data_IF_984906554188
#
_entry.id   IF_984906554188
#
_cell.length_a   1.000
_cell.length_b   1.000
_cell.length_c   1.000
_cell.angle_alpha   90.00
_cell.angle_beta   90.00
_cell.angle_gamma   90.00
#
_symmetry.space_group_name_H-M   'P 1'
#
loop_
_entity.id
_entity.type
_entity.pdbx_description
1 polymer ?
#
# COMPACT_ATOMS: atom_id res chain seq x y z
N UNK A 1 -15.78 5.36 -11.33
CA UNK A 1 -15.53 5.81 -10.20
C UNK A 1 -14.71 4.87 -9.17
N UNK A 2 -15.03 3.76 -8.47
CA UNK A 2 -14.85 2.62 -7.96
C UNK A 2 -13.45 2.08 -7.89
N UNK A 3 -12.60 2.30 -9.24
CA UNK A 3 -11.37 2.30 -9.79
C UNK A 3 -10.53 3.44 -8.70
N UNK A 4 -11.25 4.82 -9.20
CA UNK A 4 -10.04 6.16 -8.64
C UNK A 4 -10.61 5.60 -6.99
N UNK A 5 -11.74 5.39 -6.35
CA UNK A 5 -11.25 5.57 -4.66
C UNK A 5 -10.51 4.11 -4.41
N UNK A 6 -10.52 3.34 -5.46
CA UNK A 6 -8.85 1.70 -4.65
C UNK A 6 -8.10 2.54 -5.04
N UNK A 7 -7.71 2.78 -5.74
CA UNK A 7 -6.31 3.79 -6.45
C UNK A 7 -6.18 4.90 -4.98
N UNK A 8 -7.07 5.54 -4.74
CA UNK A 8 -7.02 6.43 -3.38
C UNK A 8 -7.19 5.84 -1.98
N UNK A 9 -7.55 4.32 -1.79
CA UNK A 9 -7.07 3.94 -0.31
C UNK A 9 -5.96 3.04 -0.77
N UNK A 10 -5.58 2.36 -1.85
CA UNK A 10 -4.68 1.77 -2.11
C UNK A 10 -2.64 2.83 -2.11
N UNK A 11 -3.24 4.23 -2.25
CA UNK A 11 -2.36 5.48 -2.32
C UNK A 11 -2.02 5.60 -0.60
N UNK A 12 -3.05 5.79 0.09
CA UNK A 12 -3.04 5.84 1.87
C UNK A 12 -2.52 4.73 2.15
N UNK A 13 -2.74 3.49 2.13
CA UNK A 13 -2.38 2.34 2.78
C UNK A 13 -1.10 2.38 2.29
N UNK A 14 -0.28 2.73 1.17
CA UNK A 14 0.79 2.50 0.70
C UNK A 14 1.91 3.59 1.92
N UNK A 15 1.36 4.76 1.48
CA UNK A 15 2.05 5.77 2.14
C UNK A 15 2.51 5.71 4.01
N UNK A 16 1.22 5.60 4.22
CA UNK A 16 1.76 5.15 5.66
C UNK A 16 2.65 3.88 5.78
N UNK A 17 2.57 3.25 5.39
CA UNK A 17 3.81 1.97 5.55
C UNK A 17 5.02 2.47 5.10
N UNK A 18 5.09 2.83 4.21
CA UNK A 18 6.54 3.72 3.13
C UNK A 18 6.92 4.56 4.60
N UNK A 19 6.14 5.51 4.95
CA UNK A 19 6.48 6.61 5.88
C UNK A 19 6.63 5.83 7.23
N UNK A 20 6.15 5.38 7.86
CA UNK A 20 6.89 4.57 8.97
C UNK A 20 7.83 3.65 8.67
N UNK A 21 7.91 3.11 7.82
CA UNK A 21 9.48 2.55 7.07
C UNK A 21 10.98 3.56 7.35
N UNK A 22 10.30 4.15 6.26
CA UNK A 22 11.45 5.59 6.60
C UNK A 22 11.74 6.19 8.01
N UNK A 23 10.61 6.54 8.93
CA UNK A 23 11.06 7.22 10.34
C UNK A 23 12.42 5.48 11.17
N UNK A 24 11.64 4.62 10.68
CA UNK A 24 12.34 3.49 11.38
C UNK A 24 13.75 3.01 10.43
N UNK A 25 14.06 3.30 9.05
CA UNK A 25 15.19 3.88 8.71
C UNK A 25 16.14 4.91 9.24
N UNK A 26 15.39 6.16 9.28
CA UNK A 26 16.09 7.11 10.19
C UNK A 26 16.65 7.19 11.35
N UNK A 27 16.06 6.65 11.95
CA UNK A 27 16.32 5.63 13.36
C UNK A 27 17.51 4.72 13.55
N UNK A 28 17.69 4.31 12.14
CA UNK A 28 18.89 3.87 12.01
C UNK A 28 18.97 1.90 11.72
N UNK A 29 17.65 1.67 11.66
CA UNK A 29 17.34 0.43 11.33
C UNK A 29 17.48 -0.19 9.88
N UNK A 30 18.11 -1.54 10.09
CA UNK A 30 17.98 -2.51 8.54
C UNK A 30 16.93 -2.05 7.51
N UNK A 31 16.81 -1.73 6.37
CA UNK A 31 15.69 -1.29 5.77
C UNK A 31 15.00 -2.88 5.40
N UNK A 32 15.30 -3.75 5.24
CA UNK A 32 14.33 -5.02 5.78
C UNK A 32 14.03 -5.31 6.73
N UNK A 33 14.37 -4.38 8.26
CA UNK A 33 13.17 -5.00 9.53
C UNK A 33 12.19 -3.62 9.75
N UNK A 34 13.14 -2.63 9.07
CA UNK A 34 12.11 -1.56 9.28
C UNK A 34 10.91 -1.55 8.65
N UNK A 35 11.12 -2.38 7.26
CA UNK A 35 9.74 -2.62 6.49
C UNK A 35 8.83 -3.44 6.84
N UNK A 36 9.71 -4.60 7.37
CA UNK A 36 8.36 -5.89 8.35
C UNK A 36 8.05 -5.21 9.74
N UNK A 37 8.76 -4.26 9.98
CA UNK A 37 8.51 -3.53 11.81
C UNK A 37 7.34 -2.25 11.48
N UNK A 38 7.27 -1.62 10.40
CA UNK A 38 5.91 -0.97 9.79
C UNK A 38 4.77 -1.61 9.36
N UNK A 39 5.07 -2.85 8.52
CA UNK A 39 3.80 -3.61 8.34
C UNK A 39 3.41 -4.28 9.28
N UNK A 40 3.80 -4.67 10.30
CA UNK A 40 3.11 -5.10 11.51
C UNK A 40 2.09 -3.96 12.54
N UNK A 41 3.10 -3.15 12.63
CA UNK A 41 2.24 -1.40 13.13
C UNK A 41 1.39 -1.07 12.68
N UNK A 42 1.10 -1.31 11.19
CA UNK A 42 -0.22 -0.65 10.70
C UNK A 42 -1.41 -2.28 9.72
N UNK A 43 -0.67 -3.43 9.95
CA UNK A 43 -1.74 -4.92 9.72
C UNK A 43 -2.63 -4.39 10.58
N UNK A 44 -3.10 -4.02 11.38
CA UNK A 44 -4.37 -4.03 12.36
C UNK A 44 -4.85 -2.73 11.98
N UNK A 45 -4.59 -1.60 11.98
CA UNK A 45 -5.07 -0.17 11.03
C UNK A 45 -5.57 -0.83 9.75
N UNK A 46 -4.85 -1.11 8.51
CA UNK A 46 -5.19 -1.30 7.95
C UNK A 46 -6.36 -2.70 7.13
N UNK A 47 -6.05 -3.38 8.41
CA UNK A 47 -7.23 -4.84 8.12
C UNK A 47 -8.77 -4.13 8.67
N UNK A 48 -8.23 -3.74 9.71
CA UNK A 48 -10.14 -2.19 10.29
C UNK A 48 -10.25 -1.77 9.38
N UNK A 49 -9.43 -1.11 8.45
CA UNK A 49 -10.64 -0.03 7.59
C UNK A 49 -10.88 -0.88 6.39
N UNK A 50 -10.15 -2.04 5.82
CA UNK A 50 -10.61 -2.38 4.83
C UNK A 50 -11.64 -3.11 5.09
N UNK A 51 -12.11 -3.93 5.98
CA UNK A 51 -13.27 -5.23 6.45
C UNK A 51 -14.09 -4.20 7.12
N UNK A 52 -13.99 -2.65 7.10
CA UNK A 52 -14.91 -1.49 7.22
C UNK A 52 -15.79 -1.32 6.44
N UNK A 53 -14.92 -1.04 5.75
CA UNK A 53 -14.99 -0.34 4.18
C UNK A 53 -15.67 -1.66 3.62
N UNK A 54 -15.49 -2.92 3.27
CA UNK A 54 -16.10 -3.77 2.50
C UNK A 54 -17.73 -4.11 3.38
N UNK A 55 -17.43 -4.58 4.32
CA UNK A 55 -19.02 -4.12 5.23
C UNK A 55 -19.70 -3.50 4.81
N UNK A 56 -19.28 -1.98 4.72
CA UNK A 56 -20.23 -1.03 4.55
C UNK A 56 -20.44 -0.80 2.56
N UNK A 57 -19.78 -1.54 1.78
CA UNK A 57 -20.49 -1.47 0.75
C UNK A 57 -21.26 -2.92 0.51
N UNK A 58 -21.75 -3.53 1.26
CA UNK A 58 -22.93 -4.86 1.41
C UNK A 58 -23.94 -4.34 1.02
N UNK A 59 -24.62 -3.01 1.80
CA UNK A 59 -26.02 -3.11 1.17
C UNK A 59 -25.65 -2.85 -0.59
N UNK A 60 -25.07 -2.10 -0.93
CA UNK A 60 -24.85 -1.81 -2.57
C UNK A 60 -24.89 -3.55 -2.82
N UNK A 61 -24.04 -3.91 -2.56
CA UNK A 61 -24.14 -5.49 -3.28
C UNK A 61 -25.50 -6.25 -3.30
N UNK A 62 -26.30 -6.00 -2.68
CA UNK A 62 -26.98 -6.42 -2.61
C UNK A 62 -29.09 -5.56 -2.84
N UNK A 63 -28.53 -4.74 -3.29
CA UNK A 63 -29.47 -3.64 -3.50
C UNK A 63 -30.85 -4.09 -4.54
N UNK A 64 -31.52 -4.46 -4.22
CA UNK A 64 -33.05 -3.99 -5.18
C UNK A 64 -33.66 -2.66 -5.63
N UNK A 65 -34.46 -2.95 -6.51
CA UNK A 65 -35.52 -1.80 -7.48
C UNK A 65 -34.44 -0.87 -7.94
N UNK A 66 -35.36 0.97 -8.52
CA UNK A 66 -34.45 1.58 -9.23
C UNK A 66 -33.04 1.76 -9.50
N UNK A 67 -32.36 1.82 -10.15
CA UNK A 67 -31.27 1.99 -10.21
C UNK A 67 -30.20 0.62 -9.57
N UNK A 68 -30.48 -0.41 -9.07
CA UNK A 68 -30.10 -1.69 -8.66
C UNK A 68 -28.68 -2.06 -9.33
N UNK A 69 -29.01 -1.78 -10.82
CA UNK A 69 -28.04 -2.27 -11.62
C UNK A 69 -26.25 -1.84 -11.76
N UNK A 70 -26.61 -0.47 -11.32
CA UNK A 70 -25.84 0.71 -11.21
C UNK A 70 -25.05 0.58 -9.65
N UNK A 71 -26.03 0.01 -8.95
CA UNK A 71 -25.20 -0.01 -7.62
C UNK A 71 -24.94 -1.23 -7.08
N UNK A 72 -25.27 -2.56 -7.71
CA UNK A 72 -24.51 -3.86 -7.47
C UNK A 72 -23.20 -3.53 -8.44
N UNK A 73 -23.31 -3.04 -9.72
CA UNK A 73 -22.14 -3.00 -10.26
C UNK A 73 -20.40 -1.92 -9.82
N UNK A 74 -21.23 -1.20 -8.94
CA UNK A 74 -20.43 -0.13 -8.17
C UNK A 74 -19.69 -0.97 -6.90
N UNK A 75 -20.83 -1.87 -6.31
CA UNK A 75 -20.57 -2.01 -5.10
C UNK A 75 -19.66 -3.69 -5.46
N UNK A 76 -19.73 -4.34 -6.33
CA UNK A 76 -19.33 -5.75 -6.94
C UNK A 76 -17.55 -5.38 -7.26
N UNK A 77 -17.84 -4.16 -7.83
CA UNK A 77 -16.24 -3.37 -8.54
C UNK A 77 -14.95 -2.65 -6.99
N UNK A 78 -15.87 -2.05 -6.29
CA UNK A 78 -15.54 -2.07 -4.77
C UNK A 78 -15.51 -3.00 -3.97
N UNK A 79 -15.99 -4.24 -3.43
CA UNK A 79 -15.75 -4.73 -2.79
C UNK A 79 -14.81 -6.30 -3.01
N UNK A 80 -14.54 -6.24 -4.34
CA UNK A 80 -13.62 -7.34 -4.73
C UNK A 80 -12.44 -6.33 -5.24
N UNK A 81 -12.41 -4.85 -5.44
CA UNK A 81 -11.05 -4.28 -5.11
C UNK A 81 -10.69 -3.81 -3.93
N UNK A 82 -11.35 -3.85 -2.79
CA UNK A 82 -10.60 -3.51 -1.91
C UNK A 82 -9.81 -4.74 -1.04
N UNK A 83 -10.46 -6.15 -1.13
CA UNK A 83 -9.72 -7.73 -0.92
C UNK A 83 -8.76 -7.27 -1.82
N UNK A 84 -8.45 -7.02 -2.71
CA UNK A 84 -7.56 -7.33 -3.86
C UNK A 84 -6.31 -6.05 -3.47
N UNK A 85 -6.71 -4.71 -3.49
CA UNK A 85 -5.63 -3.43 -2.88
C UNK A 85 -5.10 -4.23 -1.63
N UNK A 86 -6.06 -4.71 -0.62
CA UNK A 86 -5.85 -5.29 1.12
C UNK A 86 -4.78 -6.09 1.16
N UNK A 87 -5.13 -7.38 0.05
CA UNK A 87 -4.10 -8.56 -0.30
C UNK A 87 -2.61 -7.92 -0.71
N UNK A 88 -3.05 -7.67 -1.90
CA UNK A 88 -1.73 -6.77 -2.74
C UNK A 88 -0.73 -6.17 -1.93
N UNK A 89 -1.60 -4.97 -1.91
CA UNK A 89 -0.73 -3.45 -1.07
C UNK A 89 -0.14 -4.56 0.35
N UNK A 90 -0.44 -4.98 1.23
CA UNK A 90 0.39 -6.00 2.42
C UNK A 90 1.41 -6.28 1.94
N UNK A 91 1.76 -7.27 1.32
CA UNK A 91 2.55 -8.19 0.32
C UNK A 91 3.35 -7.06 -0.59
N UNK A 92 2.83 -6.50 -0.98
CA UNK A 92 4.14 -5.79 -2.46
C UNK A 92 4.59 -4.48 -2.42
N UNK A 93 4.09 -3.83 -0.65
CA UNK A 93 4.50 -2.34 -0.18
C UNK A 93 5.63 -2.57 0.04
N UNK A 94 5.70 -3.23 1.15
CA UNK A 94 7.40 -3.40 1.91
C UNK A 94 8.52 -4.10 0.81
N UNK A 95 7.99 -4.91 -0.49
CA UNK A 95 8.90 -5.59 -1.24
C UNK A 95 9.14 -4.08 -2.11
N UNK A 96 8.28 -3.62 -2.62
CA UNK A 96 8.33 -2.16 -3.28
C UNK A 96 9.26 -1.04 -2.54
N UNK A 97 9.57 -0.66 -1.18
CA UNK A 97 10.12 -0.29 -0.27
C UNK A 97 11.12 -0.75 -0.24
N UNK A 98 11.77 -1.78 -0.22
CA UNK A 98 12.85 -2.91 -0.21
C UNK A 98 13.66 -2.54 -1.43
N UNK A 99 13.16 -2.90 -2.46
CA UNK A 99 13.50 -2.84 -3.80
C UNK A 99 14.30 -1.13 -4.06
N UNK A 100 13.28 -0.79 -4.00
CA UNK A 100 13.43 0.88 -4.31
C UNK A 100 14.86 1.75 -3.53
N UNK A 101 14.64 1.45 -2.53
CA UNK A 101 15.49 1.58 -1.08
C UNK A 101 17.09 1.02 -1.63
N UNK A 102 17.18 -0.25 -2.22
CA UNK A 102 18.22 -1.18 -2.62
C UNK A 102 18.79 -0.37 -3.92
N UNK A 103 18.05 -0.10 -4.60
CA UNK A 103 18.23 0.52 -6.19
C UNK A 103 19.11 1.86 -5.64
N UNK A 104 18.05 2.91 -5.12
CA UNK A 104 18.69 4.00 -4.87
C UNK A 104 20.11 3.95 -4.05
N UNK A 105 20.60 3.50 -2.95
CA UNK A 105 21.30 3.09 -2.42
C UNK A 105 22.50 2.61 -3.41
N UNK A 106 22.49 1.20 -4.23
CA UNK A 106 23.28 1.16 -5.21
C UNK A 106 23.61 2.07 -6.40
N UNK A 107 23.01 2.86 -6.56
CA UNK A 107 22.95 3.93 -7.78
C UNK A 107 23.81 5.11 -7.10
N UNK A 108 23.75 5.49 -5.38
CA UNK A 108 24.67 6.28 -5.00
C UNK A 108 25.79 6.05 -4.91
N UNK A 109 26.32 4.61 -4.65
CA UNK A 109 27.42 4.32 -4.51
C UNK A 109 28.35 4.18 -5.97
N UNK A 110 27.37 3.93 -6.70
CA UNK A 110 28.55 4.23 -7.72
C UNK A 110 28.28 5.29 -8.68
N UNK A 111 27.86 6.80 -8.24
CA UNK A 111 28.26 8.05 -8.33
C UNK A 111 29.48 8.46 -7.30
N UNK A 112 29.22 7.72 -6.16
CA UNK A 112 30.38 8.21 -5.47
C UNK A 112 31.67 7.81 -5.71
N UNK A 113 32.17 6.53 -5.97
CA UNK A 113 32.88 5.41 -7.05
C UNK A 113 33.46 6.51 -8.06
N UNK A 114 32.90 7.07 -8.75
CA UNK A 114 33.07 7.80 -9.94
C UNK A 114 33.49 9.20 -10.37
N UNK A 115 33.77 10.32 -9.02
CA UNK A 115 33.98 11.16 -8.72
C UNK A 115 35.46 10.78 -7.32
N UNK A 116 35.62 9.86 -7.24
CA UNK A 116 36.60 9.31 -6.90
C UNK A 116 38.00 9.74 -7.93
N UNK A 117 38.95 10.74 -8.24
CA UNK A 117 40.06 10.64 -9.11
C UNK A 117 41.01 9.92 -8.49
N UNK A 118 41.50 9.08 -9.56
CA UNK A 118 42.67 8.23 -9.33
C UNK A 118 43.81 9.33 -9.38
N UNK A 119 44.39 9.09 -7.80
CA UNK A 119 45.88 9.46 -7.41
C UNK A 119 46.89 8.89 -8.61
#
# INVERSE_FOLDING_TARGET
VSFVVLIGLAAKNAILIVEFARQLEDKGRDIVSAAVEACQLRLRPVLMTSLAFTSGVLPLYFSKGAGAEMRIALGTGVFWGMIGVTLFGLIFTPVFYVVMRKLVTRRQRSATSAVQPAE
#
